data_IF_054197009151
#
_entry.id   IF_054197009151
#
_cell.length_a   1.000
_cell.length_b   1.000
_cell.length_c   1.000
_cell.angle_alpha   90.00
_cell.angle_beta   90.00
_cell.angle_gamma   90.00
#
_symmetry.space_group_name_H-M   'P 1'
#
loop_
_entity.id
_entity.type
_entity.pdbx_description
1 polymer ?
#
# COMPACT_ATOMS: atom_id res chain seq x y z
N UNK A 1 -13.06 -11.81 -0.74
CA UNK A 1 -12.15 -10.69 -0.36
C UNK A 1 -11.16 -10.30 -0.74
N UNK A 2 -11.42 -9.39 -1.89
CA UNK A 2 -9.92 -9.19 -2.61
C UNK A 2 -9.16 -8.19 -1.44
N UNK A 3 -7.82 -8.66 -2.22
CA UNK A 3 -6.76 -7.68 -1.38
C UNK A 3 -5.28 -7.60 -2.52
N UNK A 4 -5.21 -6.18 -2.44
CA UNK A 4 -4.22 -5.76 -3.39
C UNK A 4 -3.34 -4.91 -2.58
N UNK A 5 -1.70 -5.26 -2.86
CA UNK A 5 -0.55 -4.31 -2.52
C UNK A 5 -0.50 -3.86 -3.49
N UNK A 6 0.39 -2.27 -3.53
CA UNK A 6 1.00 -1.84 -4.43
C UNK A 6 2.57 -2.35 -3.97
N UNK A 7 2.63 -3.35 -5.07
CA UNK A 7 4.27 -3.67 -5.20
C UNK A 7 5.42 -2.34 -5.44
N UNK A 8 6.49 -2.84 -3.85
CA UNK A 8 7.21 -1.97 -4.10
C UNK A 8 7.93 -1.42 -2.22
N UNK A 9 7.75 -2.33 -1.86
CA UNK A 9 8.37 -2.65 -0.35
C UNK A 9 9.32 -3.23 -0.18
N UNK A 10 10.50 -2.58 -0.54
CA UNK A 10 11.58 -3.22 -0.23
C UNK A 10 12.14 -2.91 1.36
N UNK A 11 12.95 -3.98 2.14
CA UNK A 11 12.86 -3.28 3.55
C UNK A 11 13.64 -1.93 3.44
N UNK A 12 13.75 -1.37 4.92
CA UNK A 12 14.61 -0.24 4.79
C UNK A 12 16.13 -0.61 4.60
N UNK A 13 16.81 -0.81 3.47
CA UNK A 13 18.35 -0.62 4.09
C UNK A 13 19.11 0.27 4.32
N UNK A 14 19.13 -0.03 5.92
CA UNK A 14 20.48 0.81 6.62
C UNK A 14 21.31 1.82 5.62
N UNK A 15 21.28 2.54 5.67
CA UNK A 15 22.23 3.56 4.48
C UNK A 15 23.80 3.43 5.11
N UNK A 16 24.43 2.90 4.52
CA UNK A 16 25.62 2.77 3.95
C UNK A 16 25.91 3.82 2.62
N UNK A 17 26.15 5.00 2.90
CA UNK A 17 26.47 6.19 2.22
C UNK A 17 28.06 5.04 1.70
N UNK A 18 27.65 4.69 0.72
CA UNK A 18 29.10 4.68 -0.26
C UNK A 18 29.66 6.52 -1.23
N UNK A 19 30.38 6.80 -0.73
CA UNK A 19 31.00 8.03 -1.20
C UNK A 19 31.38 7.81 -3.02
N UNK A 20 30.27 8.31 -3.59
CA UNK A 20 30.06 8.03 -4.66
C UNK A 20 28.95 9.05 -5.23
N UNK A 21 29.12 10.33 -5.93
CA UNK A 21 28.82 11.75 -6.73
C UNK A 21 27.74 11.29 -6.85
N UNK A 22 26.56 9.73 -7.08
CA UNK A 22 25.56 9.37 -7.64
C UNK A 22 24.17 10.18 -7.59
N UNK A 23 23.29 10.46 -8.26
CA UNK A 23 22.26 11.12 -8.21
C UNK A 23 21.12 10.06 -7.69
N UNK A 24 20.57 10.19 -6.77
CA UNK A 24 19.71 9.45 -6.01
C UNK A 24 18.16 10.31 -6.37
N UNK A 25 17.84 9.61 -7.37
CA UNK A 25 16.18 10.09 -7.73
C UNK A 25 15.27 9.82 -6.86
N UNK A 26 14.31 10.72 -6.51
CA UNK A 26 13.29 10.77 -5.68
C UNK A 26 11.96 10.51 -6.09
N UNK A 27 11.16 9.51 -5.73
CA UNK A 27 9.93 8.94 -6.43
C UNK A 27 8.59 9.61 -5.07
N UNK A 28 7.69 10.60 -5.64
CA UNK A 28 6.50 11.17 -5.11
C UNK A 28 5.35 11.00 -5.63
N UNK A 29 4.23 11.27 -4.86
CA UNK A 29 2.90 10.99 -5.62
C UNK A 29 2.77 12.65 -5.37
N UNK A 30 2.12 13.36 -6.97
CA UNK A 30 1.12 14.59 -6.69
C UNK A 30 0.30 14.24 -7.99
N UNK A 31 -0.71 15.19 -7.66
CA UNK A 31 -2.20 15.00 -8.38
C UNK A 31 -2.51 14.01 -8.90
N UNK A 32 -2.21 12.85 -8.81
CA UNK A 32 -2.48 11.42 -9.25
C UNK A 32 -1.62 11.09 -10.07
N UNK A 33 -0.48 11.46 -10.05
CA UNK A 33 0.87 10.84 -11.53
C UNK A 33 1.97 10.99 -10.03
N UNK A 34 2.90 9.75 -10.05
CA UNK A 34 4.22 9.63 -9.72
C UNK A 34 4.59 10.29 -10.68
N UNK A 35 5.56 11.44 -9.70
CA UNK A 35 6.62 12.00 -9.83
C UNK A 35 8.14 11.58 -9.86
N UNK A 36 8.84 11.95 -10.53
CA UNK A 36 10.63 11.12 -10.58
C UNK A 36 11.33 12.66 -10.89
N UNK A 37 12.24 12.85 -9.80
CA UNK A 37 12.81 14.09 -9.52
C UNK A 37 14.25 13.44 -9.48
N UNK A 38 15.38 14.03 -9.87
CA UNK A 38 16.84 14.41 -10.28
C UNK A 38 17.14 12.66 -10.47
N UNK A 39 16.38 12.16 -11.70
CA UNK A 39 16.90 11.17 -12.02
C UNK A 39 17.39 11.57 -13.95
N UNK A 40 18.93 10.75 -13.99
CA UNK A 40 19.43 11.37 -14.71
C UNK A 40 18.59 10.87 -16.35
N UNK A 41 19.07 11.15 -17.52
CA UNK A 41 18.51 11.58 -18.78
C UNK A 41 18.24 10.09 -19.39
N UNK A 42 19.47 9.37 -19.02
CA UNK A 42 19.52 7.85 -19.80
C UNK A 42 18.83 6.71 -18.77
N UNK A 43 18.82 6.80 -17.05
CA UNK A 43 17.33 6.56 -16.83
C UNK A 43 16.10 6.41 -17.22
N UNK A 44 15.51 8.01 -17.39
CA UNK A 44 14.44 8.07 -17.67
C UNK A 44 14.18 7.67 -19.06
N UNK A 45 15.48 7.51 -20.22
CA UNK A 45 15.33 6.86 -21.39
C UNK A 45 14.85 5.37 -21.25
N UNK A 46 15.57 4.64 -20.23
CA UNK A 46 15.29 3.63 -19.85
C UNK A 46 13.53 3.07 -19.69
N UNK A 47 13.20 3.93 -18.72
CA UNK A 47 11.74 4.37 -18.13
C UNK A 47 10.85 4.09 -18.95
N UNK A 48 11.10 4.82 -20.36
CA UNK A 48 9.77 4.82 -21.68
C UNK A 48 9.02 3.91 -21.58
N UNK A 49 9.41 2.53 -21.56
CA UNK A 49 8.77 1.61 -21.75
C UNK A 49 7.20 1.56 -20.53
N UNK A 50 7.55 2.00 -19.34
CA UNK A 50 6.50 2.14 -18.40
C UNK A 50 5.89 3.52 -17.81
N UNK A 51 6.00 4.02 -19.66
CA UNK A 51 4.83 5.53 -20.35
C UNK A 51 5.72 6.53 -18.86
N UNK A 52 6.90 7.01 -18.61
CA UNK A 52 7.08 7.66 -17.93
C UNK A 52 7.58 9.15 -19.16
N UNK A 53 7.08 10.35 -18.84
CA UNK A 53 7.29 11.24 -19.62
C UNK A 53 7.75 12.68 -19.22
N UNK A 54 8.42 13.33 -19.58
CA UNK A 54 8.92 14.38 -19.59
C UNK A 54 8.05 15.58 -19.58
N UNK A 55 7.60 16.29 -18.22
CA UNK A 55 6.78 17.68 -17.69
C UNK A 55 7.69 19.13 -18.08
N UNK A 56 7.93 19.61 -19.29
CA UNK A 56 8.65 20.61 -19.12
C UNK A 56 8.44 21.65 -18.36
N UNK A 57 6.90 22.13 -17.98
CA UNK A 57 6.47 22.95 -17.09
C UNK A 57 6.81 22.86 -15.24
N UNK A 58 6.77 21.69 -14.94
CA UNK A 58 7.49 21.20 -13.93
C UNK A 58 9.32 21.00 -13.32
N UNK A 59 9.48 20.84 -14.89
CA UNK A 59 11.14 20.41 -15.32
C UNK A 59 11.31 18.92 -14.13
N UNK A 60 10.28 18.01 -14.19
CA UNK A 60 10.26 16.87 -13.73
C UNK A 60 9.69 15.15 -14.54
N UNK A 61 10.30 14.16 -14.62
CA UNK A 61 9.62 13.04 -15.33
C UNK A 61 8.12 12.81 -14.17
N UNK A 62 6.96 12.27 -15.41
CA UNK A 62 5.85 12.15 -14.55
C UNK A 62 5.21 10.57 -15.19
N UNK A 63 4.68 9.97 -14.57
CA UNK A 63 4.25 7.99 -14.63
C UNK A 63 3.09 8.18 -14.48
N UNK A 64 2.49 7.35 -14.48
CA UNK A 64 0.81 7.07 -13.96
C UNK A 64 1.14 6.34 -12.99
N UNK A 65 0.45 6.45 -11.91
CA UNK A 65 0.40 6.17 -10.16
C UNK A 65 0.26 4.50 -10.26
N UNK A 66 -0.53 3.91 -11.37
CA UNK A 66 -0.64 2.63 -11.55
C UNK A 66 0.80 1.47 -11.42
N UNK A 67 1.84 2.48 -12.66
CA UNK A 67 3.05 1.80 -12.57
C UNK A 67 4.17 1.98 -11.38
N UNK A 68 3.60 2.42 -10.55
CA UNK A 68 4.47 2.47 -9.49
C UNK A 68 5.38 1.15 -8.97
N UNK A 69 4.96 -0.02 -9.69
CA UNK A 69 5.85 -1.32 -8.79
C UNK A 69 6.78 -1.25 -9.75
N UNK A 70 6.70 -1.06 -11.15
CA UNK A 70 7.66 -1.30 -12.27
C UNK A 70 8.81 0.36 -12.43
N UNK A 71 8.23 1.37 -11.76
CA UNK A 71 9.13 2.36 -11.86
C UNK A 71 9.84 2.18 -10.58
N UNK A 72 9.68 2.20 -9.56
CA UNK A 72 10.25 1.87 -8.48
C UNK A 72 11.49 0.65 -8.54
N UNK A 73 10.76 -0.43 -9.04
CA UNK A 73 12.04 -1.26 -9.18
C UNK A 73 12.99 -1.00 -10.39
N UNK A 74 12.36 -0.39 -11.54
CA UNK A 74 13.56 -0.31 -12.49
C UNK A 74 14.24 0.75 -12.16
N UNK A 75 14.25 2.20 -11.18
CA UNK A 75 15.17 2.75 -11.15
C UNK A 75 15.82 2.55 -9.94
N UNK A 76 15.54 1.61 -9.22
CA UNK A 76 16.52 1.01 -8.24
C UNK A 76 17.67 -0.15 -8.85
N UNK A 77 16.39 -0.35 -9.97
CA UNK A 77 18.17 -1.35 -10.65
C UNK A 77 18.98 -0.90 -11.45
N UNK A 78 18.61 0.58 -11.73
CA UNK A 78 19.56 1.33 -12.69
C UNK A 78 19.69 1.92 -11.79
N UNK A 79 19.47 2.76 -10.85
CA UNK A 79 20.44 3.78 -9.84
C UNK A 79 21.44 3.05 -8.66
N UNK A 80 20.71 1.85 -8.04
CA UNK A 80 20.84 1.19 -6.58
C UNK A 80 20.77 1.85 -5.89
N UNK A 81 19.90 3.16 -5.88
CA UNK A 81 19.23 3.60 -4.28
C UNK A 81 17.93 4.53 -4.65
N UNK A 82 17.12 4.61 -4.26
CA UNK A 82 15.66 5.92 -4.57
C UNK A 82 15.25 6.08 -3.38
N UNK A 83 15.04 7.33 -3.28
CA UNK A 83 14.12 7.89 -2.04
C UNK A 83 12.79 7.84 -2.51
N UNK A 84 12.31 7.34 -1.83
CA UNK A 84 10.37 6.65 -2.20
C UNK A 84 9.46 7.13 -0.77
N UNK A 85 8.66 8.65 -1.52
CA UNK A 85 8.14 9.35 -0.67
C UNK A 85 6.96 9.45 -1.31
N UNK A 86 6.52 8.10 -1.74
CA UNK A 86 5.07 8.03 -2.90
C UNK A 86 3.59 7.56 -1.29
N UNK A 87 4.38 7.15 -0.70
CA UNK A 87 2.99 6.95 0.42
C UNK A 87 3.20 7.65 1.66
N UNK A 88 2.19 8.16 1.76
CA UNK A 88 2.01 9.46 2.90
C UNK A 88 1.94 9.10 4.47
N UNK A 89 1.12 7.31 4.53
CA UNK A 89 1.30 6.74 5.74
C UNK A 89 2.79 6.06 5.57
N UNK A 90 3.03 6.27 6.51
CA UNK A 90 4.54 5.41 6.90
C UNK A 90 4.31 3.70 7.22
N UNK A 91 5.18 2.93 7.48
CA UNK A 91 5.16 1.25 7.90
C UNK A 91 4.23 1.47 9.11
N UNK A 92 3.73 0.16 9.63
CA UNK A 92 3.10 0.13 10.41
C UNK A 92 3.74 -0.84 11.46
N UNK A 93 4.30 -0.93 12.57
CA UNK A 93 5.49 -1.34 13.44
C UNK A 93 4.73 -2.66 13.60
N UNK A 94 6.05 -3.51 13.60
CA UNK A 94 5.56 -4.99 14.05
C UNK A 94 4.41 -5.28 15.28
N UNK A 95 5.54 -4.68 16.67
CA UNK A 95 5.40 -4.60 17.63
C UNK A 95 3.74 -4.26 17.80
N UNK A 96 3.02 -3.00 17.05
CA UNK A 96 1.95 -2.82 17.16
C UNK A 96 0.70 -3.58 16.94
N UNK A 97 1.21 -4.87 16.62
CA UNK A 97 0.48 -6.25 16.15
C UNK A 97 0.63 -7.40 16.89
N UNK A 98 -0.47 -7.60 17.69
CA UNK A 98 -0.29 -9.12 18.58
C UNK A 98 -0.60 -10.18 17.29
N UNK A 99 -0.02 -11.39 18.20
CA UNK A 99 -0.05 -12.89 16.82
C UNK A 99 -1.32 -12.81 16.59
N UNK A 100 -1.22 -12.92 15.22
CA UNK A 100 -2.83 -13.63 14.62
C UNK A 100 -2.65 -15.57 14.24
N UNK A 101 -3.81 -15.82 14.93
CA UNK A 101 -3.19 -17.15 14.94
C UNK A 101 -4.56 -17.63 13.55
N UNK A 102 -3.85 -18.43 12.70
CA UNK A 102 -4.75 -19.10 11.41
C UNK A 102 -4.49 -20.35 11.68
N UNK A 103 -5.87 -21.41 11.15
CA UNK A 103 -6.49 -21.82 10.95
C UNK A 103 -5.40 -22.85 9.62
N UNK A 104 -4.77 -24.22 9.44
CA UNK A 104 -4.53 -24.82 8.45
C UNK A 104 -4.93 -24.24 7.36
N UNK A 105 -6.12 -23.97 6.87
CA UNK A 105 -6.74 -23.46 5.50
C UNK A 105 -6.56 -21.91 4.93
N UNK A 106 -6.39 -21.28 6.44
CA UNK A 106 -6.37 -19.34 6.64
C UNK A 106 -4.69 -19.25 6.02
N UNK A 107 -4.27 -20.27 6.59
CA UNK A 107 -2.73 -20.44 6.89
C UNK A 107 -2.22 -20.47 4.73
N UNK A 108 -3.09 -21.27 4.09
CA UNK A 108 -2.66 -21.88 3.07
C UNK A 108 -3.28 -20.69 2.06
N UNK A 109 -4.24 -19.81 2.24
CA UNK A 109 -4.83 -19.10 1.70
C UNK A 109 -3.78 -17.71 2.05
N UNK A 110 -4.04 -17.20 3.00
CA UNK A 110 -2.80 -16.19 2.49
C UNK A 110 -1.41 -16.65 2.50
N UNK A 111 -0.59 -17.91 2.55
CA UNK A 111 0.24 -18.57 1.35
C UNK A 111 0.33 -18.20 0.08
N UNK A 112 -0.89 -18.77 -0.46
CA UNK A 112 -1.50 -18.92 -2.40
C UNK A 112 -1.11 -17.25 -2.14
N UNK A 113 -1.77 -16.50 -1.35
CA UNK A 113 -1.74 -14.66 -2.12
C UNK A 113 -0.43 -14.63 -2.15
N UNK A 114 0.19 -14.61 -1.02
CA UNK A 114 1.27 -14.10 -0.89
C UNK A 114 2.80 -14.55 -2.78
N UNK A 115 2.56 -16.06 -2.81
CA UNK A 115 2.48 -16.57 -3.84
C UNK A 115 2.21 -15.69 -4.58
N UNK A 116 0.79 -15.04 -5.12
CA UNK A 116 0.43 -14.70 -6.16
C UNK A 116 0.66 -12.95 -6.40
N UNK A 117 2.06 -12.62 -5.81
CA UNK A 117 2.75 -11.21 -5.97
C UNK A 117 1.30 -10.38 -4.71
N UNK A 118 0.87 -11.08 -4.06
CA UNK A 118 0.16 -10.10 -2.93
C UNK A 118 -1.10 -9.16 -3.73
N UNK A 119 -1.60 -9.87 -4.73
CA UNK A 119 -2.69 -9.43 -5.27
C UNK A 119 -3.68 -10.70 -5.59
N UNK A 120 -4.78 -10.46 -5.59
CA UNK A 120 -6.12 -11.35 -5.70
C UNK A 120 -7.16 -11.98 -4.92
N UNK A 121 -8.42 -12.69 -5.25
CA UNK A 121 -9.17 -12.61 -4.47
C UNK A 121 -8.85 -13.94 -3.30
N UNK A 122 -9.41 -13.82 -1.88
CA UNK A 122 -9.51 -14.94 -1.13
C UNK A 122 -10.91 -15.29 -0.90
N UNK A 123 -11.41 -16.88 -2.00
CA UNK A 123 -12.52 -17.27 -1.37
C UNK A 123 -12.36 -18.57 -0.48
N UNK A 124 -13.32 -18.16 0.47
CA UNK A 124 -13.99 -19.17 1.84
C UNK A 124 -14.82 -18.92 2.19
N UNK A 125 -15.33 -20.68 2.55
CA UNK A 125 -16.85 -19.86 3.17
C UNK A 125 -17.01 -19.06 3.97
N UNK A 126 -18.69 -18.56 4.16
CA UNK A 126 -18.86 -17.71 4.82
C UNK A 126 -18.54 -18.54 6.54
N UNK A 127 -18.48 -17.50 7.47
CA UNK A 127 -18.03 -17.38 8.65
C UNK A 127 -16.40 -18.56 9.00
N UNK A 128 -15.67 -19.05 8.11
CA UNK A 128 -14.28 -19.19 7.39
C UNK A 128 -13.40 -18.12 7.89
N UNK A 129 -13.64 -17.10 8.55
CA UNK A 129 -12.60 -16.10 9.44
C UNK A 129 -11.82 -15.44 8.27
N UNK A 130 -12.32 -15.27 7.18
CA UNK A 130 -11.63 -14.34 5.94
C UNK A 130 -11.24 -12.87 6.51
N UNK A 131 -11.79 -12.36 7.09
CA UNK A 131 -11.65 -11.47 7.93
C UNK A 131 -10.17 -11.16 9.16
N UNK A 132 -10.10 -12.12 9.49
CA UNK A 132 -8.72 -13.13 10.28
C UNK A 132 -7.24 -13.17 9.26
N UNK A 133 -7.44 -13.40 7.78
CA UNK A 133 -6.40 -13.61 6.90
C UNK A 133 -6.41 -12.41 6.13
N UNK A 134 -7.00 -11.41 6.57
CA UNK A 134 -6.75 -9.88 6.02
C UNK A 134 -5.50 -9.30 6.92
N UNK A 135 -6.31 -9.56 8.37
CA UNK A 135 -5.45 -8.85 9.80
C UNK A 135 -4.33 -9.58 9.70
N UNK A 136 -4.25 -11.25 9.40
CA UNK A 136 -2.79 -11.92 9.16
C UNK A 136 -1.98 -11.05 8.09
N UNK A 137 -2.50 -10.59 7.05
CA UNK A 137 -1.85 -9.81 5.90
C UNK A 137 -1.15 -8.50 6.47
N UNK A 138 -2.23 -7.94 6.86
CA UNK A 138 -1.82 -6.37 7.21
C UNK A 138 -0.51 -6.59 8.38
N UNK A 139 -0.32 -7.21 9.41
CA UNK A 139 0.75 -7.92 10.29
C UNK A 139 1.64 -8.01 10.15
N UNK A 140 1.80 -9.01 8.66
CA UNK A 140 3.11 -9.56 8.03
C UNK A 140 3.39 -8.54 7.10
N UNK A 141 2.66 -7.46 6.54
CA UNK A 141 3.07 -6.60 5.51
C UNK A 141 4.04 -5.36 6.19
N UNK A 142 3.25 -4.61 8.07
CA UNK A 142 3.37 -4.01 8.39
C UNK A 142 2.84 -2.54 7.30
N UNK A 143 2.49 -2.65 6.79
CA UNK A 143 2.00 -1.25 5.87
C UNK A 143 0.28 -0.56 6.31
N UNK A 144 0.25 0.15 5.85
CA UNK A 144 -0.62 1.31 5.58
C UNK A 144 -1.68 0.55 5.21
N UNK A 145 -3.24 0.77 5.33
CA UNK A 145 -4.35 -0.47 4.75
C UNK A 145 -5.36 0.56 5.24
N UNK A 146 -6.17 0.15 3.70
CA UNK A 146 -7.69 0.86 3.50
C UNK A 146 -8.65 -0.30 3.47
N UNK A 147 -9.58 -0.66 4.19
CA UNK A 147 -10.19 -1.66 4.09
C UNK A 147 -11.76 -1.20 4.05
N UNK A 148 -12.38 -1.25 2.68
CA UNK A 148 -13.06 -0.87 2.27
C UNK A 148 -14.46 -2.23 2.51
N UNK A 149 -15.81 -1.82 3.02
CA UNK A 149 -16.86 -2.80 3.61
C UNK A 149 -18.01 -1.87 2.27
N UNK A 150 -19.02 -3.08 2.62
CA UNK A 150 -20.59 -2.64 1.75
C UNK A 150 -21.18 -1.78 3.22
N UNK A 151 -21.50 -2.05 4.22
CA UNK A 151 -22.19 -1.20 5.34
C UNK A 151 -21.82 -1.17 5.97
N UNK A 152 -22.40 0.24 6.78
CA UNK A 152 -21.79 0.66 8.36
C UNK A 152 -22.42 -0.70 9.46
N UNK A 153 -22.58 -1.93 9.00
CA UNK A 153 -22.63 -2.62 10.58
C UNK A 153 -21.51 -3.24 10.54
N UNK A 154 -20.70 -3.83 8.85
CA UNK A 154 -19.27 -4.57 8.53
C UNK A 154 -18.37 -3.53 8.93
N UNK A 155 -18.16 -2.12 9.07
CA UNK A 155 -17.23 -1.13 9.18
C UNK A 155 -17.27 -1.29 10.56
N UNK A 156 -18.12 -1.67 11.75
CA UNK A 156 -17.73 -1.46 12.98
C UNK A 156 -17.09 -2.76 13.43
N UNK A 157 -18.21 -4.09 12.99
CA UNK A 157 -17.35 -5.02 12.98
C UNK A 157 -15.81 -5.33 12.73
N UNK A 158 -15.30 -4.97 11.49
CA UNK A 158 -14.22 -4.98 10.95
C UNK A 158 -13.39 -4.07 11.88
N UNK A 159 -13.27 -3.13 12.29
CA UNK A 159 -12.87 -2.26 13.41
C UNK A 159 -12.70 -2.60 14.73
N UNK A 160 -13.80 -3.01 15.29
CA UNK A 160 -13.65 -4.02 16.35
C UNK A 160 -12.61 -5.02 16.19
N UNK A 161 -13.07 -6.43 15.22
CA UNK A 161 -12.34 -7.14 15.09
C UNK A 161 -10.86 -6.76 14.72
N UNK A 162 -10.12 -5.56 13.81
CA UNK A 162 -9.14 -5.18 13.90
C UNK A 162 -8.60 -4.69 14.81
N UNK A 163 -9.05 -4.02 16.29
CA UNK A 163 -8.96 -3.87 17.37
C UNK A 163 -8.22 -4.58 18.54
N UNK A 164 -8.53 -6.10 18.27
CA UNK A 164 -8.68 -6.86 19.09
C UNK A 164 -6.50 -7.52 18.93
N UNK A 165 -6.40 -7.05 17.68
CA UNK A 165 -4.74 -7.49 17.29
C UNK A 165 -4.51 -6.18 16.88
N UNK A 166 -4.66 -4.94 16.88
CA UNK A 166 -3.43 -4.00 16.36
C UNK A 166 -3.86 -3.26 17.67
N UNK A 167 -2.84 -2.37 18.10
CA UNK A 167 -2.93 -1.89 19.45
C UNK A 167 -3.05 -0.08 18.98
N UNK A 168 -3.04 0.26 17.82
CA UNK A 168 -2.83 1.57 17.21
C UNK A 168 -4.46 1.82 17.07
N UNK A 169 -4.67 2.74 17.05
CA UNK A 169 -6.07 3.73 16.31
C UNK A 169 -6.85 3.03 14.87
N UNK A 170 -7.64 2.66 15.27
CA UNK A 170 -7.67 1.83 13.63
C UNK A 170 -9.12 3.36 13.52
N UNK A 171 -8.50 3.59 12.50
CA UNK A 171 -9.52 5.00 11.63
C UNK A 171 -10.88 4.78 11.26
N UNK A 172 -11.65 4.92 10.92
CA UNK A 172 -12.92 4.87 10.39
C UNK A 172 -13.26 6.03 9.86
N UNK A 173 -14.48 5.88 8.37
CA UNK A 173 -14.65 6.97 7.86
C UNK A 173 -16.13 6.70 7.02
N UNK A 174 -17.33 6.83 7.64
CA UNK A 174 -18.89 6.56 7.63
C UNK A 174 -19.69 6.72 8.77
N UNK A 175 -20.75 6.98 8.85
CA UNK A 175 -21.68 6.80 10.12
C UNK A 175 -21.19 7.62 10.87
N UNK A 176 -20.45 9.01 10.12
CA UNK A 176 -20.55 10.25 10.85
C UNK A 176 -18.81 10.36 11.27
N UNK A 177 -17.80 9.22 11.91
CA UNK A 177 -16.64 9.35 11.59
C UNK A 177 -16.03 9.74 10.30
N UNK A 178 -15.01 10.62 10.64
CA UNK A 178 -13.87 10.80 9.58
C UNK A 178 -12.45 10.42 10.20
N UNK A 179 -11.96 9.64 10.72
CA UNK A 179 -10.96 9.45 11.36
C UNK A 179 -10.25 8.54 10.09
N UNK A 180 -9.06 9.25 9.68
CA UNK A 180 -8.29 8.15 8.83
C UNK A 180 -6.65 8.25 9.79
N UNK A 181 -6.51 6.78 9.54
CA UNK A 181 -5.18 6.34 10.27
C UNK A 181 -4.14 5.48 9.42
N UNK A 182 -3.10 4.66 9.93
CA UNK A 182 -2.44 3.78 9.09
C UNK A 182 -3.19 2.51 8.53
N UNK A 183 -4.12 2.10 9.23
CA UNK A 183 -5.12 1.23 8.95
C UNK A 183 -6.85 1.89 9.36
N UNK A 184 -7.64 1.72 8.26
CA UNK A 184 -8.60 2.61 8.07
C UNK A 184 -9.77 1.76 6.95
N UNK A 185 -10.76 1.74 7.98
CA UNK A 185 -12.00 1.15 7.47
C UNK A 185 -12.53 1.93 7.02
N UNK A 186 -13.52 2.02 5.47
CA UNK A 186 -14.53 2.80 4.85
C UNK A 186 -15.53 1.55 3.90
N UNK A 187 -16.93 2.38 4.46
CA UNK A 187 -17.86 2.25 3.38
C UNK A 187 -17.41 2.78 2.21
N UNK A 188 -17.98 1.58 0.70
CA UNK A 188 -17.65 1.65 -0.30
C UNK A 188 -18.15 3.19 -0.77
N UNK A 189 -19.13 3.94 -0.70
CA UNK A 189 -19.51 4.76 -0.40
C UNK A 189 -18.66 6.48 -0.18
N UNK A 190 -18.18 6.10 1.24
CA UNK A 190 -17.58 7.00 1.64
C UNK A 190 -16.18 6.79 1.25
N UNK A 191 -15.48 6.16 0.72
CA UNK A 191 -14.50 5.94 -0.18
C UNK A 191 -14.82 6.31 -1.47
N UNK A 192 -15.47 6.51 -1.94
CA UNK A 192 -15.87 6.74 -3.45
C UNK A 192 -16.08 8.48 -3.80
N UNK A 193 -16.76 8.83 -2.61
CA UNK A 193 -16.87 10.14 -2.37
C UNK A 193 -15.44 11.19 -2.18
N UNK A 194 -14.74 10.49 -1.43
CA UNK A 194 -13.94 10.97 -0.67
C UNK A 194 -12.24 10.65 -1.41
N UNK A 195 -12.13 9.75 -2.73
CA UNK A 195 -11.19 9.50 -3.06
C UNK A 195 -9.96 10.36 -3.51
N UNK A 196 -10.24 11.43 -3.55
CA UNK A 196 -9.62 12.30 -3.64
C UNK A 196 -8.51 12.61 -2.51
N UNK A 197 -9.27 12.37 -0.98
CA UNK A 197 -8.52 12.58 0.17
C UNK A 197 -7.41 11.45 0.30
N UNK A 198 -8.36 10.51 -0.11
CA UNK A 198 -7.50 8.89 0.04
C UNK A 198 -5.93 9.02 -0.41
N UNK A 199 -6.18 9.35 -1.63
CA UNK A 199 -4.79 9.77 -2.63
C UNK A 199 -3.91 8.30 -2.44
N UNK A 200 -2.58 9.04 -1.91
CA UNK A 200 -1.50 7.91 -1.62
C UNK A 200 -0.94 7.15 -0.66
N UNK A 201 -2.52 7.54 0.71
CA UNK A 201 -2.06 7.02 2.48
C UNK A 201 -1.91 5.52 2.32
N UNK A 202 -2.23 4.64 1.42
CA UNK A 202 -2.19 2.98 1.59
C UNK A 202 -2.06 2.27 0.32
N UNK A 203 -1.13 1.54 1.14
CA UNK A 203 -0.11 0.24 0.40
C UNK A 203 -1.38 -0.68 0.34
N UNK A 204 -2.16 -1.61 1.27
CA UNK A 204 -2.65 -2.49 0.70
C UNK A 204 -4.46 -1.77 0.94
N UNK A 205 -5.09 -2.62 -0.02
CA UNK A 205 -6.48 -2.41 0.09
C UNK A 205 -6.99 -3.49 0.36
N UNK A 206 -7.93 -3.92 0.96
CA UNK A 206 -8.64 -5.05 1.17
C UNK A 206 -9.78 -4.51 0.80
N UNK A 207 -10.94 -5.72 -0.01
CA UNK A 207 -12.28 -5.18 0.11
C UNK A 207 -13.01 -6.58 0.57
N UNK A 208 -13.99 -6.49 1.06
CA UNK A 208 -14.74 -7.20 1.88
C UNK A 208 -16.02 -7.29 0.72
N UNK A 209 -16.85 -7.97 0.32
CA UNK A 209 -18.07 -8.34 -0.02
C UNK A 209 -18.85 -8.60 0.94
#
# INVERSE_FOLDING_TARGET
MTMWRACGGGDPVTSMVADGEGFVPRLRYDRGTLVIEDAPEEVAAALASVDVKWDRRSAVYRAPPWRYAEVATDLRAHTGHVVDNVFAFGRVAHEAWSPVELRPYQRAALCAWEGAKRRGVVVLPTGSGKTRVAIAAMAALGCATLCLVPTRVLLHQWRSEIARFYRGSVGAWGDGERELGPITVMTFESAYRNMARLGNRFMLLVVDE
#
